data_IF_793816627097
#
_entry.id   IF_793816627097
#
_cell.length_a   1.000
_cell.length_b   1.000
_cell.length_c   1.000
_cell.angle_alpha   90.00
_cell.angle_beta   90.00
_cell.angle_gamma   90.00
#
_symmetry.space_group_name_H-M   'P 1'
#
loop_
_entity.id
_entity.type
_entity.pdbx_description
1 polymer ?
#
# COMPACT_ATOMS: atom_id res chain seq x y z
N UNK A 1 -5.21 35.79 3.10
CA UNK A 1 -4.20 35.15 2.83
C UNK A 1 -3.44 33.86 3.47
N UNK A 2 -2.36 33.98 4.75
CA UNK A 2 -1.60 33.42 5.56
C UNK A 2 -2.93 32.04 6.11
N UNK A 3 -3.81 33.13 6.90
CA UNK A 3 -5.00 31.97 7.91
C UNK A 3 -5.98 31.00 6.59
N UNK A 4 -6.03 31.95 5.36
CA UNK A 4 -7.17 30.53 4.79
C UNK A 4 -6.00 29.82 4.28
N UNK A 5 -5.14 30.00 3.73
CA UNK A 5 -4.38 28.92 3.18
C UNK A 5 -3.93 27.67 4.27
N UNK A 6 -3.67 27.91 6.05
CA UNK A 6 -3.86 27.21 6.46
C UNK A 6 -5.24 26.64 7.15
N UNK A 7 -6.12 27.77 7.03
CA UNK A 7 -7.51 26.64 7.27
C UNK A 7 -7.60 25.62 5.67
N UNK A 8 -7.40 26.25 4.70
CA UNK A 8 -7.54 24.79 3.81
C UNK A 8 -6.51 23.67 3.58
N UNK A 9 -5.38 23.79 3.94
CA UNK A 9 -4.30 22.52 4.50
C UNK A 9 -4.87 21.75 5.80
N UNK A 10 -5.13 22.59 6.79
CA UNK A 10 -6.22 21.55 8.03
C UNK A 10 -6.79 20.70 7.31
N UNK A 11 -7.94 21.83 6.31
CA UNK A 11 -8.99 20.62 5.56
C UNK A 11 -8.52 19.57 5.23
N UNK A 12 -7.93 19.58 4.23
CA UNK A 12 -6.92 18.70 3.52
C UNK A 12 -6.19 17.38 4.34
N UNK A 13 -5.55 17.73 5.10
CA UNK A 13 -5.37 17.02 5.92
C UNK A 13 -5.88 16.49 6.71
N UNK A 14 -7.48 16.89 6.98
CA UNK A 14 -8.71 16.21 7.89
C UNK A 14 -9.11 15.06 7.34
N UNK A 15 -9.50 15.55 5.55
CA UNK A 15 -9.95 14.77 4.52
C UNK A 15 -8.94 13.39 4.69
N UNK A 16 -7.34 14.06 4.13
CA UNK A 16 -6.45 12.70 4.39
C UNK A 16 -6.64 11.51 5.21
N UNK A 17 -6.52 12.05 6.71
CA UNK A 17 -6.72 11.16 7.66
C UNK A 17 -7.98 10.84 7.85
N UNK A 18 -8.83 11.29 7.40
CA UNK A 18 -10.64 10.34 7.48
C UNK A 18 -10.70 9.02 6.37
N UNK A 19 -9.99 9.38 5.05
CA UNK A 19 -10.01 8.55 4.40
C UNK A 19 -9.04 7.20 4.94
N UNK A 20 -7.71 7.75 5.38
CA UNK A 20 -6.79 6.81 6.52
C UNK A 20 -7.78 5.74 6.93
N UNK A 21 -8.30 6.41 7.89
CA UNK A 21 -9.33 5.72 8.94
C UNK A 21 -10.29 4.77 8.28
N UNK A 22 -11.05 5.18 6.94
CA UNK A 22 -11.88 4.53 6.18
C UNK A 22 -10.90 3.10 5.65
N UNK A 23 -10.35 3.77 5.30
CA UNK A 23 -9.07 2.41 4.95
C UNK A 23 -8.31 1.09 5.54
N UNK A 24 -8.33 2.05 6.83
CA UNK A 24 -8.44 0.77 8.27
C UNK A 24 -8.77 0.21 8.89
N UNK A 25 -9.93 0.39 8.66
CA UNK A 25 -11.50 -0.52 8.83
C UNK A 25 -11.58 -1.40 7.60
N UNK A 26 -11.24 -1.05 6.28
CA UNK A 26 -11.87 -2.03 5.51
C UNK A 26 -10.77 -3.36 4.58
N UNK A 27 -11.48 -4.16 4.52
CA UNK A 27 -10.39 -5.49 4.40
C UNK A 27 -10.72 -5.99 2.54
N UNK A 28 -9.61 -5.93 2.23
CA UNK A 28 -10.16 -6.39 0.70
C UNK A 28 -10.06 -8.16 1.08
N UNK A 29 -11.24 -8.92 0.82
CA UNK A 29 -11.66 -9.93 0.36
C UNK A 29 -11.67 -10.18 -1.00
N UNK A 30 -10.21 -11.11 -1.39
CA UNK A 30 -9.80 -11.07 -2.67
C UNK A 30 -8.81 -12.56 -2.45
N UNK A 31 -8.74 -12.89 -3.56
CA UNK A 31 -7.31 -14.20 -3.54
C UNK A 31 -6.54 -13.11 -3.85
N UNK A 32 -6.41 -13.02 -2.23
CA UNK A 32 -4.50 -11.94 -1.91
C UNK A 32 -3.56 -12.55 -2.64
N UNK A 33 -3.26 -13.50 -2.97
CA UNK A 33 -2.11 -14.06 -3.46
C UNK A 33 -2.04 -13.44 -5.13
N UNK A 34 -3.35 -13.41 -6.00
CA UNK A 34 -3.39 -12.48 -6.41
C UNK A 34 -3.39 -10.69 -6.98
N UNK A 35 -3.33 -10.59 -6.02
CA UNK A 35 -3.43 -9.08 -5.70
C UNK A 35 -1.50 -8.96 -5.21
N UNK A 36 -0.64 -9.82 -4.48
CA UNK A 36 0.11 -9.93 -4.15
C UNK A 36 1.22 -10.23 -5.54
N UNK A 37 0.79 -11.12 -6.77
CA UNK A 37 1.25 -11.67 -7.89
C UNK A 37 1.33 -10.05 -8.36
N UNK A 38 0.48 -9.12 -8.61
CA UNK A 38 0.26 -8.01 -8.99
C UNK A 38 1.64 -6.51 -8.66
N UNK A 39 1.79 -7.09 -7.19
CA UNK A 39 2.62 -6.15 -6.27
C UNK A 39 3.60 -6.80 -6.53
N UNK A 40 4.09 -8.14 -6.69
CA UNK A 40 5.52 -8.61 -7.13
C UNK A 40 5.86 -8.13 -8.35
N UNK A 41 4.49 -8.73 -9.40
CA UNK A 41 5.16 -7.77 -10.79
C UNK A 41 6.16 -6.55 -10.70
N UNK A 42 5.01 -5.50 -10.17
CA UNK A 42 5.58 -4.29 -9.92
C UNK A 42 6.96 -3.83 -9.41
N UNK A 43 7.18 -4.32 -8.44
CA UNK A 43 8.47 -4.55 -7.57
C UNK A 43 9.43 -4.72 -8.53
N UNK A 44 9.28 -6.11 -9.12
CA UNK A 44 10.45 -6.69 -10.16
C UNK A 44 10.66 -6.03 -11.22
N UNK A 45 9.76 -5.07 -11.62
CA UNK A 45 10.16 -3.52 -12.72
C UNK A 45 10.69 -2.79 -12.20
N UNK A 46 10.88 -2.25 -11.19
CA UNK A 46 11.35 -0.97 -9.82
C UNK A 46 12.67 -1.97 -9.75
N UNK A 47 12.97 -2.79 -9.52
CA UNK A 47 13.94 -3.42 -8.83
C UNK A 47 15.43 -3.66 -10.32
N UNK A 48 14.67 -4.30 -11.41
CA UNK A 48 15.15 -3.96 -12.50
C UNK A 48 15.93 -2.26 -12.84
N UNK A 49 15.14 -1.71 -12.39
CA UNK A 49 15.50 -0.03 -12.52
C UNK A 49 16.61 0.38 -11.37
N UNK A 50 16.12 -0.14 -9.82
CA UNK A 50 17.03 0.38 -9.22
C UNK A 50 16.92 -1.20 -8.41
N UNK A 51 18.12 -1.60 -7.69
CA UNK A 51 18.02 -2.85 -6.75
C UNK A 51 17.82 -2.58 -5.21
N UNK A 52 17.18 -1.62 -4.93
CA UNK A 52 16.48 -0.98 -3.83
C UNK A 52 15.54 -1.64 -3.17
N UNK A 53 14.81 -2.05 -4.43
CA UNK A 53 13.09 -2.56 -4.72
C UNK A 53 13.06 -4.30 -4.12
N UNK A 54 13.57 -4.66 -3.50
CA UNK A 54 14.13 -5.75 -2.54
C UNK A 54 12.59 -5.94 -1.58
N UNK A 55 12.13 -7.42 -1.83
CA UNK A 55 11.05 -8.06 -0.78
C UNK A 55 11.34 -7.62 0.28
N UNK A 56 12.57 -7.12 1.44
CA UNK A 56 12.65 -6.67 2.56
C UNK A 56 12.11 -4.85 2.76
N UNK A 57 13.10 -4.25 1.58
CA UNK A 57 12.59 -2.80 1.38
C UNK A 57 11.26 -2.59 1.43
N UNK A 58 10.47 -3.10 0.23
CA UNK A 58 8.70 -2.85 0.48
C UNK A 58 7.95 -3.65 1.27
N UNK A 59 8.83 -4.80 2.53
CA UNK A 59 8.01 -4.67 3.63
C UNK A 59 8.26 -3.64 4.34
N UNK A 60 9.42 -3.79 4.75
CA UNK A 60 9.84 -2.90 5.96
C UNK A 60 9.14 -1.00 5.99
N UNK A 61 9.37 -0.89 4.54
CA UNK A 61 8.44 0.36 4.04
C UNK A 61 7.03 0.79 3.80
N UNK A 62 6.46 -0.47 3.84
CA UNK A 62 4.85 -0.82 4.16
C UNK A 62 4.65 -0.61 5.47
N UNK A 63 5.77 -0.77 6.39
CA UNK A 63 5.28 -1.30 7.60
C UNK A 63 4.66 -2.57 8.45
N UNK A 64 5.41 -3.35 7.16
CA UNK A 64 5.03 -5.04 7.35
C UNK A 64 6.48 -5.81 7.84
N UNK A 65 6.04 -6.66 9.04
CA UNK A 65 7.10 -7.82 9.14
C UNK A 65 7.58 -8.77 7.76
N UNK A 66 8.69 -9.22 7.28
CA UNK A 66 8.79 -9.82 6.24
C UNK A 66 8.01 -11.37 6.34
N UNK A 67 7.65 -11.82 7.73
CA UNK A 67 6.71 -12.65 7.39
C UNK A 67 5.34 -12.63 7.28
N UNK A 68 5.15 -11.39 7.66
CA UNK A 68 3.33 -10.78 7.39
C UNK A 68 3.45 -11.08 5.85
N UNK A 69 4.74 -10.42 5.01
CA UNK A 69 4.43 -10.13 3.24
C UNK A 69 4.63 -11.60 2.88
N UNK A 70 5.49 -12.61 3.75
CA UNK A 70 5.68 -13.63 2.89
C UNK A 70 3.99 -14.46 3.28
N UNK A 71 3.34 -14.65 3.96
CA UNK A 71 1.95 -14.73 4.65
C UNK A 71 0.79 -14.66 3.20
N UNK A 72 1.13 -12.94 3.29
CA UNK A 72 0.27 -12.74 2.25
C UNK A 72 0.70 -13.52 0.48
N UNK A 73 1.97 -13.46 0.40
CA UNK A 73 2.38 -13.57 -1.23
C UNK A 73 2.13 -15.06 -1.16
N UNK A 74 2.32 -15.96 -0.41
CA UNK A 74 1.74 -17.56 -0.42
C UNK A 74 0.74 -17.60 0.04
N UNK A 75 -0.60 -16.87 -0.10
CA UNK A 75 -2.41 -16.89 -0.28
C UNK A 75 -2.47 -17.32 1.35
N UNK A 76 -1.33 -17.90 2.56
CA UNK A 76 -1.54 -18.16 3.82
C UNK A 76 -3.43 -17.03 4.58
N UNK A 77 -3.05 -15.87 4.18
CA UNK A 77 -4.28 -15.15 4.43
C UNK A 77 -4.51 -14.74 3.58
N UNK A 78 -6.27 -14.92 3.44
CA UNK A 78 -7.27 -14.85 2.56
C UNK A 78 -7.45 -13.33 2.95
N UNK A 79 -7.22 -12.53 3.81
CA UNK A 79 -7.84 -10.74 3.40
C UNK A 79 -6.24 -9.76 3.46
N UNK A 80 -6.48 -8.98 2.88
CA UNK A 80 -5.34 -7.54 3.21
C UNK A 80 -5.82 -6.47 3.50
N UNK A 81 -5.66 -5.71 4.77
CA UNK A 81 -6.06 -4.65 5.03
C UNK A 81 -5.54 -3.26 3.71
N UNK A 82 -7.32 -2.91 3.28
CA UNK A 82 -6.27 -1.76 2.07
C UNK A 82 -5.80 -0.71 2.25
N UNK A 83 -5.11 -0.38 3.87
CA UNK A 83 -4.33 0.83 3.91
C UNK A 83 -2.94 -0.27 3.91
N UNK A 84 -2.91 -1.30 4.18
CA UNK A 84 -1.49 -1.91 3.92
C UNK A 84 -1.24 -2.12 2.52
N UNK A 85 -2.55 -2.75 1.76
CA UNK A 85 -2.41 -2.41 0.26
C UNK A 85 -1.85 -0.82 -0.56
N UNK A 86 -2.77 -0.19 -0.18
CA UNK A 86 -2.02 1.59 0.04
C UNK A 86 -0.81 2.14 0.26
N UNK A 87 -0.26 1.15 1.48
CA UNK A 87 1.26 1.37 1.88
C UNK A 87 2.44 1.08 1.01
N UNK A 88 1.66 -0.41 0.06
CA UNK A 88 2.58 -0.67 -0.57
C UNK A 88 2.76 -0.46 -2.11
N UNK A 89 1.14 0.55 -2.70
CA UNK A 89 0.99 0.64 -3.79
C UNK A 89 2.54 2.33 -4.01
N UNK A 90 2.23 3.81 -2.97
CA UNK A 90 2.67 4.51 -2.39
C UNK A 90 3.98 4.05 -2.52
N UNK A 91 4.84 3.03 -1.86
CA UNK A 91 6.10 2.73 -1.92
C UNK A 91 6.42 2.25 -3.41
N UNK A 92 5.27 1.81 -4.00
CA UNK A 92 5.87 1.22 -5.36
C UNK A 92 5.44 2.28 -6.67
N UNK A 93 5.27 3.53 -6.48
CA UNK A 93 5.05 4.88 -6.84
C UNK A 93 3.72 4.55 -7.74
N UNK A 94 2.63 3.71 -7.79
CA UNK A 94 1.46 3.44 -8.29
C UNK A 94 -0.22 3.77 -7.75
N UNK A 95 -1.00 3.27 -8.15
CA UNK A 95 -2.49 3.53 -7.42
C UNK A 95 -2.40 2.33 -6.63
N UNK A 96 -3.11 2.20 -6.04
CA UNK A 96 -4.18 0.88 -5.17
C UNK A 96 -4.61 0.23 -6.25
N UNK A 97 -5.06 0.74 -6.93
CA UNK A 97 -6.18 0.12 -8.57
C UNK A 97 -5.21 -0.33 -9.22
N UNK A 98 -4.24 -0.34 -9.38
CA UNK A 98 -3.30 -1.37 -10.53
C UNK A 98 -3.06 -2.32 -9.77
N UNK A 99 -3.21 -2.87 -8.72
CA UNK A 99 -3.74 -4.25 -8.16
C UNK A 99 -4.77 -5.19 -7.65
N UNK A 100 -6.04 -4.50 -8.24
CA UNK A 100 -7.74 -4.88 -8.22
C UNK A 100 -8.07 -5.32 -9.50
N UNK A 101 -7.44 -5.64 -10.54
CA UNK A 101 -7.65 -6.20 -11.51
C UNK A 101 -8.29 -7.66 -11.74
#
# INVERSE_FOLDING_TARGET
MKKEMQEQLNKELKAESDAYNELEESCLYEFVEKVMERVEQRRKKLYQKSKIYTQTYLSKKSGLSRSAYDNYRSGYRNSIKLVTLKRMADVLNCDITDFLD
#
